data_IF_144790030291
#
_entry.id   IF_144790030291
#
_cell.length_a   1.000
_cell.length_b   1.000
_cell.length_c   1.000
_cell.angle_alpha   90.00
_cell.angle_beta   90.00
_cell.angle_gamma   90.00
#
_symmetry.space_group_name_H-M   'P 1'
#
loop_
_entity.id
_entity.type
_entity.pdbx_description
1 polymer ?
#
# COMPACT_ATOMS: atom_id res chain seq x y z
N UNK A 1 1.54 10.46 -9.74
CA UNK A 1 0.68 9.28 -9.87
C UNK A 1 -0.52 9.45 -9.58
N UNK A 2 -1.25 8.37 -10.05
CA UNK A 2 -2.80 8.40 -10.21
C UNK A 2 -3.16 6.69 -10.35
N UNK A 3 -4.12 6.35 -9.51
CA UNK A 3 -4.67 5.09 -9.24
C UNK A 3 -5.94 5.10 -10.24
N UNK A 4 -5.64 4.08 -11.50
CA UNK A 4 -6.89 4.04 -12.13
C UNK A 4 -8.06 2.93 -11.64
N UNK A 5 -7.32 1.94 -11.00
CA UNK A 5 -8.08 0.21 -10.91
C UNK A 5 -7.05 -0.27 -9.87
N UNK A 6 -7.74 -0.65 -9.02
CA UNK A 6 -7.55 -1.66 -7.82
C UNK A 6 -8.74 -2.80 -8.05
N UNK A 7 -7.59 -4.36 -7.55
CA UNK A 7 -8.92 -5.87 -7.73
C UNK A 7 -8.20 -6.29 -6.37
N UNK A 8 -9.08 -6.55 -5.18
CA UNK A 8 -8.91 -7.41 -4.50
C UNK A 8 -8.75 -9.06 -4.49
N UNK A 9 -8.39 -9.86 -4.92
CA UNK A 9 -8.74 -10.85 -4.70
C UNK A 9 -9.06 -11.04 -3.67
N UNK A 10 -8.36 -11.45 -2.70
CA UNK A 10 -8.39 -12.02 -0.86
C UNK A 10 -7.67 -11.15 -0.36
N UNK A 11 -7.90 -10.39 0.44
CA UNK A 11 -7.14 -9.46 1.77
C UNK A 11 -8.04 -9.66 3.16
N UNK A 12 -7.63 -9.71 4.01
CA UNK A 12 -8.77 -9.89 5.02
C UNK A 12 -9.99 -10.14 4.91
N UNK A 13 -10.95 -9.60 5.37
CA UNK A 13 -12.50 -9.77 4.86
C UNK A 13 -13.24 -9.63 3.42
N UNK A 14 -12.14 -8.85 2.40
CA UNK A 14 -12.32 -8.26 1.32
C UNK A 14 -12.20 -9.69 0.75
N UNK A 15 -13.23 -10.00 -0.59
CA UNK A 15 -13.09 -11.23 -1.68
C UNK A 15 -13.24 -10.30 -2.83
N UNK A 16 -12.70 -10.68 -4.02
CA UNK A 16 -13.57 -10.39 -5.53
C UNK A 16 -13.61 -8.61 -5.49
N UNK A 17 -13.19 -7.80 -4.37
CA UNK A 17 -13.64 -6.31 -4.51
C UNK A 17 -12.77 -5.23 -5.67
N UNK A 18 -13.73 -4.91 -6.14
CA UNK A 18 -13.47 -4.26 -7.86
C UNK A 18 -13.19 -2.77 -7.33
N UNK A 19 -12.51 -1.79 -7.56
CA UNK A 19 -12.54 -0.57 -7.09
C UNK A 19 -12.03 0.56 -8.96
N UNK A 20 -13.00 1.29 -9.30
CA UNK A 20 -12.26 2.72 -10.13
C UNK A 20 -12.59 3.66 -10.23
N UNK A 21 -11.68 4.20 -8.97
CA UNK A 21 -12.15 5.54 -9.29
C UNK A 21 -12.11 6.22 -10.49
N UNK A 22 -13.43 7.30 -10.33
CA UNK A 22 -13.82 8.26 -11.17
C UNK A 22 -12.90 9.61 -11.61
N UNK A 23 -12.46 9.97 -10.75
CA UNK A 23 -12.25 11.14 -10.92
C UNK A 23 -10.76 10.68 -9.44
N UNK A 24 -10.17 12.22 -9.38
CA UNK A 24 -8.95 12.64 -8.90
C UNK A 24 -9.25 12.32 -7.31
N UNK A 25 -10.03 12.75 -6.82
CA UNK A 25 -10.41 12.91 -5.62
C UNK A 25 -12.01 11.71 -5.64
N UNK A 26 -11.55 10.63 -4.50
CA UNK A 26 -13.09 9.97 -4.22
C UNK A 26 -13.23 9.52 -3.03
N UNK A 27 -14.36 9.65 -3.16
CA UNK A 27 -14.91 9.67 -1.15
C UNK A 27 -15.40 8.35 -1.25
N UNK A 28 -15.49 7.58 -0.46
CA UNK A 28 -15.92 6.27 -0.23
C UNK A 28 -16.10 6.26 1.05
N UNK A 29 -18.16 6.13 0.79
CA UNK A 29 -18.86 6.06 2.15
C UNK A 29 -19.50 4.64 2.20
N UNK A 30 -19.16 3.96 3.20
CA UNK A 30 -20.14 2.35 3.41
C UNK A 30 -20.49 2.46 4.82
N UNK A 31 -21.08 1.49 4.98
CA UNK A 31 -21.72 1.05 6.69
C UNK A 31 -19.99 0.80 7.48
N UNK A 32 -20.64 0.89 8.38
CA UNK A 32 -19.20 0.53 9.28
C UNK A 32 -19.09 -0.98 9.17
N UNK A 33 -17.65 -1.62 9.08
CA UNK A 33 -17.68 -3.34 9.11
C UNK A 33 -17.30 -3.71 7.54
N UNK A 34 -17.78 -2.74 6.55
CA UNK A 34 -17.89 -2.73 5.10
C UNK A 34 -16.13 -3.16 4.45
N UNK A 35 -15.16 -2.75 5.29
CA UNK A 35 -14.04 -3.02 4.24
C UNK A 35 -13.05 -1.88 4.24
N UNK A 36 -13.79 -0.22 4.46
CA UNK A 36 -12.97 0.64 4.13
C UNK A 36 -11.58 0.63 4.72
N UNK A 37 -11.04 0.72 5.87
CA UNK A 37 -10.36 0.17 6.74
C UNK A 37 -9.19 -0.85 6.25
N UNK A 38 -9.85 -1.78 5.59
CA UNK A 38 -8.88 -3.49 4.96
C UNK A 38 -8.58 -2.68 3.59
N UNK A 39 -9.78 -2.03 2.91
CA UNK A 39 -9.20 -1.65 1.31
C UNK A 39 -8.13 -0.60 1.20
N UNK A 40 -7.87 -0.19 1.99
CA UNK A 40 -6.59 1.05 2.94
C UNK A 40 -5.95 0.02 2.60
N UNK A 41 -6.08 -0.73 3.75
CA UNK A 41 -4.64 -0.91 3.94
C UNK A 41 -3.89 -1.99 2.96
N UNK A 42 -4.64 -2.60 1.99
CA UNK A 42 -4.74 -3.48 1.17
C UNK A 42 -3.79 -2.59 -0.23
N UNK A 43 -4.06 -1.31 0.07
CA UNK A 43 -3.68 -0.66 -1.73
C UNK A 43 -1.84 0.11 -0.36
N UNK A 44 -1.55 0.01 0.76
CA UNK A 44 -0.52 0.30 1.80
C UNK A 44 0.42 -1.00 1.62
N UNK A 45 -0.37 -2.33 1.68
CA UNK A 45 0.48 -3.07 1.15
C UNK A 45 0.89 -3.78 -0.38
N UNK A 46 0.53 -3.06 -1.30
CA UNK A 46 0.14 -3.29 -2.25
C UNK A 46 1.78 -2.09 -2.84
N UNK A 47 1.77 -1.01 -2.33
CA UNK A 47 2.86 -0.51 -2.68
C UNK A 47 4.18 -0.86 -1.51
N UNK A 48 4.28 -1.28 -0.36
CA UNK A 48 5.04 -1.21 0.68
C UNK A 48 5.14 -2.46 1.15
N UNK A 49 4.61 -3.28 0.84
CA UNK A 49 4.38 -4.96 1.37
C UNK A 49 3.66 -5.01 2.61
N UNK A 50 3.32 -6.33 3.15
CA UNK A 50 2.58 -6.25 4.35
C UNK A 50 3.98 -6.09 5.38
N UNK A 51 5.42 -6.48 5.11
CA UNK A 51 6.27 -6.46 6.56
C UNK A 51 6.21 -7.87 7.25
N UNK A 52 7.01 -8.00 7.67
CA UNK A 52 7.21 -9.23 8.75
C UNK A 52 6.83 -9.52 9.48
N UNK A 53 6.29 -10.90 10.02
CA UNK A 53 5.32 -11.25 11.60
C UNK A 53 5.65 -11.33 12.57
N UNK A 54 7.23 -10.65 12.60
CA UNK A 54 7.65 -10.36 13.77
C UNK A 54 7.60 -9.15 14.05
N UNK A 55 6.84 -8.05 14.41
CA UNK A 55 7.04 -7.00 15.41
C UNK A 55 6.97 -7.63 16.95
N UNK A 56 7.88 -6.89 17.08
CA UNK A 56 8.75 -7.16 18.72
C UNK A 56 8.22 -6.45 19.78
N UNK A 57 7.30 -5.35 19.49
CA UNK A 57 7.16 -4.39 20.14
C UNK A 57 5.42 -3.77 20.61
N UNK A 58 4.66 -4.05 20.04
CA UNK A 58 3.42 -3.71 19.82
C UNK A 58 1.69 -5.07 20.34
N UNK A 59 1.47 -4.73 21.23
CA UNK A 59 0.43 -5.63 21.28
C UNK A 59 -0.52 -5.52 20.14
N UNK A 60 -0.72 -4.75 19.51
CA UNK A 60 -1.09 -4.83 18.13
C UNK A 60 -0.63 -6.47 17.30
N UNK A 61 -2.43 -6.64 16.64
CA UNK A 61 -1.60 -8.23 15.68
C UNK A 61 -0.76 -7.43 14.57
N UNK A 62 0.03 -8.75 14.55
CA UNK A 62 0.62 -8.60 13.39
C UNK A 62 0.15 -8.30 12.19
N UNK A 63 0.37 -7.41 10.81
CA UNK A 63 -0.60 -6.69 10.14
C UNK A 63 -1.03 -8.34 9.06
N UNK A 64 0.22 -9.19 9.37
CA UNK A 64 0.12 -10.89 8.20
C UNK A 64 -1.33 -10.94 9.04
N UNK A 65 -0.89 -11.66 10.22
CA UNK A 65 -2.50 -12.74 10.89
C UNK A 65 -3.76 -11.53 10.50
N UNK A 66 -3.49 -10.14 10.95
CA UNK A 66 -5.15 -9.56 11.09
C UNK A 66 -5.46 -9.14 9.46
N UNK A 67 -5.08 -9.55 8.46
CA UNK A 67 -5.32 -8.86 6.62
C UNK A 67 -5.55 -10.66 6.47
N UNK A 68 -5.01 -11.60 6.82
CA UNK A 68 -5.06 -13.32 6.37
C UNK A 68 -6.65 -13.49 6.21
N UNK A 69 -6.58 -13.83 4.66
CA UNK A 69 -8.16 -14.06 4.57
C UNK A 69 -8.76 -14.79 4.92
N UNK A 70 -9.80 -15.30 4.80
CA UNK A 70 -10.69 -16.18 5.79
C UNK A 70 -11.49 -17.31 4.93
N UNK A 71 -10.82 -16.72 3.38
CA UNK A 71 -11.24 -17.92 2.04
C UNK A 71 -10.02 -18.24 2.06
N UNK A 72 -10.38 -19.88 1.24
CA UNK A 72 -9.33 -19.95 0.37
C UNK A 72 -9.29 -19.17 -0.51
N UNK A 73 -7.89 -19.31 -1.42
CA UNK A 73 -7.61 -18.83 -2.40
C UNK A 73 -6.14 -17.40 -2.90
N UNK A 74 -6.13 -17.31 -3.21
CA UNK A 74 -4.72 -15.94 -3.56
C UNK A 74 -4.92 -15.12 -2.68
N UNK A 75 -3.80 -14.43 -1.80
CA UNK A 75 -4.19 -13.38 -0.91
C UNK A 75 -3.08 -12.65 -1.71
N UNK A 76 -3.89 -11.66 -2.28
CA UNK A 76 -3.53 -10.38 -2.63
C UNK A 76 -4.37 -10.08 -3.58
N UNK A 77 -4.16 -9.06 -5.00
CA UNK A 77 -4.50 -9.02 -6.25
C UNK A 77 -3.96 -7.62 -6.82
N UNK A 78 -3.87 -7.39 -7.59
CA UNK A 78 -3.58 -6.15 -8.01
C UNK A 78 -4.12 -4.58 -8.19
N UNK A 79 -3.27 -3.43 -8.82
CA UNK A 79 -3.26 -2.40 -8.68
C UNK A 79 -2.78 -1.74 -10.14
N UNK A 80 -3.84 -1.05 -10.96
CA UNK A 80 -3.22 -0.40 -12.09
C UNK A 80 -3.13 1.53 -11.50
N UNK A 81 -1.95 1.89 -12.29
CA UNK A 81 -1.60 3.10 -11.83
C UNK A 81 -0.71 4.17 -13.03
N UNK A 82 -0.51 5.15 -13.42
CA UNK A 82 0.28 6.14 -13.81
C UNK A 82 1.37 6.70 -12.81
N UNK A 83 2.08 6.85 -13.43
CA UNK A 83 3.58 7.14 -12.82
C UNK A 83 4.35 7.87 -14.00
N UNK A 84 4.07 9.15 -13.83
CA UNK A 84 4.94 10.11 -15.10
C UNK A 84 3.36 10.14 -16.62
N UNK A 85 4.44 9.22 -17.34
CA UNK A 85 3.68 8.93 -19.07
C UNK A 85 3.28 8.12 -19.10
N UNK A 86 3.93 6.50 -18.39
CA UNK A 86 3.82 5.70 -18.28
C UNK A 86 2.21 4.81 -17.87
N UNK A 87 1.76 3.40 -17.85
CA UNK A 87 0.49 3.17 -16.93
C UNK A 87 1.57 1.47 -16.79
N UNK A 88 1.34 1.28 -15.52
CA UNK A 88 1.60 -0.07 -15.00
C UNK A 88 0.77 -0.59 -13.94
N UNK A 89 0.47 -2.35 -14.18
CA UNK A 89 -0.19 -2.85 -12.91
C UNK A 89 0.73 -3.59 -12.50
N UNK A 90 0.56 -3.19 -10.51
CA UNK A 90 1.29 -4.21 -9.70
C UNK A 90 0.87 -5.34 -9.68
N UNK A 91 1.16 -6.62 -9.32
CA UNK A 91 0.62 -7.63 -9.17
C UNK A 91 0.57 -8.09 -7.87
N UNK A 92 0.14 -8.23 -6.68
CA UNK A 92 0.92 -8.31 -5.29
C UNK A 92 0.68 -9.85 -4.90
N UNK A 93 1.13 -11.18 -4.62
CA UNK A 93 0.36 -11.89 -3.35
C UNK A 93 1.36 -11.91 -2.40
N UNK A 94 0.66 -12.29 -1.08
CA UNK A 94 1.08 -12.61 0.41
C UNK A 94 1.08 -13.60 0.16
N UNK A 95 1.74 -14.37 1.95
CA UNK A 95 1.97 -15.94 2.46
C UNK A 95 1.82 -15.24 3.61
N UNK A 96 2.06 -16.23 4.94
CA UNK A 96 2.24 -16.46 6.06
C UNK A 96 3.66 -16.13 6.15
N UNK A 97 4.51 -16.11 5.50
CA UNK A 97 5.81 -15.98 5.31
C UNK A 97 6.45 -15.27 4.82
N UNK A 98 6.77 -13.83 4.57
CA UNK A 98 7.37 -12.90 4.00
C UNK A 98 8.28 -13.26 2.72
N UNK A 99 9.00 -14.42 2.53
CA UNK A 99 9.31 -15.03 1.98
C UNK A 99 9.11 -15.50 0.36
N UNK A 100 7.78 -15.56 0.91
CA UNK A 100 6.98 -16.36 0.05
C UNK A 100 6.36 -15.51 -0.82
N UNK A 101 6.35 -13.84 -0.41
CA UNK A 101 5.44 -12.83 -0.99
C UNK A 101 5.83 -13.16 -2.71
N UNK A 102 4.96 -12.96 -3.43
CA UNK A 102 5.21 -12.61 -5.33
C UNK A 102 4.80 -10.99 -5.08
N UNK A 103 5.98 -10.47 -6.29
CA UNK A 103 5.92 -9.10 -6.17
C UNK A 103 5.96 -8.86 -8.30
N UNK A 104 5.11 -8.61 -8.95
CA UNK A 104 5.43 -8.44 -10.31
C UNK A 104 5.21 -6.51 -10.63
N UNK A 105 5.94 -5.73 -11.67
CA UNK A 105 5.69 -4.95 -12.06
C UNK A 105 5.23 -4.93 -13.40
N UNK A 106 3.91 -4.67 -14.33
CA UNK A 106 3.84 -5.24 -15.48
C UNK A 106 3.40 -3.23 -16.52
N UNK A 107 4.57 -3.40 -17.20
CA UNK A 107 4.16 -1.94 -18.00
C UNK A 107 3.14 -1.82 -19.28
N UNK A 108 1.94 -1.78 -18.86
CA UNK A 108 1.19 -1.80 -19.43
C UNK A 108 0.83 -1.46 -21.27
N UNK A 109 2.10 -0.89 -21.25
CA UNK A 109 1.55 0.21 -22.76
C UNK A 109 3.08 -1.02 -23.61
N UNK A 110 3.61 -1.68 -22.93
CA UNK A 110 4.14 -2.94 -23.46
C UNK A 110 3.96 -4.38 -23.64
N UNK A 111 2.99 -4.57 -22.15
CA UNK A 111 2.30 -6.09 -21.89
C UNK A 111 3.77 -7.12 -21.11
N UNK A 112 4.63 -6.32 -20.78
CA UNK A 112 5.90 -6.96 -20.05
C UNK A 112 5.98 -6.82 -18.97
N UNK A 113 6.62 -7.39 -18.30
CA UNK A 113 7.41 -7.34 -16.60
C UNK A 113 8.48 -6.27 -16.67
N UNK A 114 8.27 -5.10 -16.22
CA UNK A 114 8.89 -4.08 -15.65
C UNK A 114 9.91 -3.62 -14.83
N UNK A 115 11.32 -3.29 -14.77
CA UNK A 115 12.38 -3.17 -13.76
C UNK A 115 12.47 -1.95 -13.54
N UNK A 116 11.51 -0.76 -13.84
CA UNK A 116 11.75 0.46 -13.80
C UNK A 116 11.20 1.12 -12.03
N UNK A 117 10.79 0.27 -10.88
CA UNK A 117 10.73 0.27 -10.07
C UNK A 117 10.86 -1.37 -9.32
N UNK A 118 11.45 -1.66 -7.90
CA UNK A 118 11.73 -3.16 -7.66
C UNK A 118 10.20 -3.11 -6.76
N UNK A 119 10.71 -4.43 -6.07
CA UNK A 119 9.23 -4.97 -4.54
C UNK A 119 9.29 -3.62 -4.01
N UNK A 120 10.32 -2.48 -3.30
CA UNK A 120 10.29 -1.11 -3.01
C UNK A 120 9.14 0.08 -3.73
N UNK A 121 8.36 -0.16 -4.45
CA UNK A 121 8.09 0.59 -5.15
C UNK A 121 7.42 1.66 -4.25
N UNK A 122 6.91 1.68 -2.80
CA UNK A 122 6.31 2.43 -2.43
C UNK A 122 7.02 3.47 -2.11
N UNK A 123 8.54 2.93 -1.59
CA UNK A 123 9.54 4.01 -1.27
C UNK A 123 10.15 4.56 -2.76
N UNK A 124 9.91 3.92 -3.31
CA UNK A 124 10.71 4.72 -5.03
C UNK A 124 9.71 5.56 -5.72
N UNK A 125 8.75 5.65 -5.66
CA UNK A 125 7.64 6.17 -5.79
C UNK A 125 7.27 7.25 -5.10
N UNK A 126 7.04 7.16 -3.97
CA UNK A 126 6.61 8.32 -3.01
C UNK A 126 7.64 8.78 -2.04
N UNK A 127 8.92 9.04 -2.31
CA UNK A 127 10.20 9.25 -1.77
C UNK A 127 10.12 9.07 0.11
N UNK A 128 9.28 8.44 0.84
CA UNK A 128 9.75 8.17 2.08
C UNK A 128 8.65 6.27 2.26
N UNK A 129 9.58 6.15 3.10
CA UNK A 129 9.49 5.47 3.87
C UNK A 129 7.86 4.68 3.80
N UNK A 130 8.01 3.58 4.47
CA UNK A 130 6.00 3.00 5.07
C UNK A 130 5.43 3.77 6.57
N UNK A 131 6.77 4.15 7.29
CA UNK A 131 5.92 4.41 8.40
C UNK A 131 5.63 5.45 7.94
N UNK A 132 6.62 6.50 7.46
CA UNK A 132 5.85 7.95 7.49
C UNK A 132 5.10 8.35 6.21
N UNK A 133 4.97 7.45 5.18
CA UNK A 133 3.73 7.09 4.49
C UNK A 133 2.59 7.14 5.42
N UNK A 134 2.27 5.75 6.66
CA UNK A 134 1.07 5.82 7.51
C UNK A 134 0.96 6.92 8.17
N UNK A 135 1.93 7.53 8.81
CA UNK A 135 2.38 8.78 9.46
C UNK A 135 1.47 10.06 9.18
N UNK A 136 1.81 10.23 7.29
CA UNK A 136 1.23 10.85 6.76
C UNK A 136 -0.20 11.11 5.85
N UNK A 137 0.55 10.54 5.21
CA UNK A 137 -0.88 10.30 3.86
C UNK A 137 -1.55 9.23 4.20
N UNK A 138 -1.78 8.18 5.12
CA UNK A 138 -2.92 7.14 5.55
C UNK A 138 -2.77 7.61 6.91
N UNK A 139 -3.81 8.70 7.01
CA UNK A 139 -4.61 9.03 8.64
C UNK A 139 -5.83 7.62 8.56
N UNK A 140 -5.53 7.01 9.16
CA UNK A 140 -6.54 5.85 9.77
C UNK A 140 -6.47 6.30 11.66
N UNK A 141 -7.84 6.40 12.28
CA UNK A 141 -8.64 6.97 12.94
C UNK A 141 -7.67 6.40 14.05
N UNK A 142 -7.16 5.10 14.28
CA UNK A 142 -5.88 4.51 15.28
C UNK A 142 -4.91 5.48 15.27
N UNK A 143 -4.45 6.33 13.84
CA UNK A 143 -2.83 6.92 14.35
C UNK A 143 -3.20 8.50 14.46
N UNK A 144 -3.90 8.56 14.93
CA UNK A 144 -4.13 10.70 14.86
C UNK A 144 -3.04 11.35 16.34
N UNK A 145 -2.81 10.30 16.88
CA UNK A 145 -1.70 10.52 17.62
C UNK A 145 -0.19 10.52 16.88
N UNK A 146 -0.20 12.02 16.46
CA UNK A 146 1.42 12.62 15.83
C UNK A 146 2.44 11.77 16.54
N UNK A 147 2.68 10.82 16.26
CA UNK A 147 4.19 10.37 16.70
C UNK A 147 5.37 11.00 16.08
N UNK A 148 6.14 12.12 16.04
CA UNK A 148 7.14 13.14 15.43
C UNK A 148 8.53 11.59 15.37
N UNK A 149 8.50 10.71 14.08
CA UNK A 149 9.68 9.97 14.13
C UNK A 149 10.50 10.52 13.74
N UNK A 150 12.20 9.57 13.97
CA UNK A 150 13.41 10.52 13.68
C UNK A 150 13.00 10.87 12.16
N UNK A 151 12.39 10.04 11.29
CA UNK A 151 13.01 9.91 9.56
C UNK A 151 11.60 11.35 9.38
N UNK A 152 11.14 11.71 9.96
CA UNK A 152 10.26 12.85 9.89
C UNK A 152 10.73 13.91 10.42
N UNK A 153 11.47 14.04 11.18
CA UNK A 153 12.20 15.02 11.96
C UNK A 153 13.57 15.28 10.81
N UNK A 154 14.32 14.27 9.87
CA UNK A 154 15.26 14.70 8.91
C UNK A 154 14.47 15.79 7.85
N UNK A 155 12.89 15.22 7.22
CA UNK A 155 13.00 15.57 6.47
C UNK A 155 12.34 16.55 6.23
N UNK A 156 11.62 17.15 7.47
CA UNK A 156 11.41 18.64 7.60
C UNK A 156 12.94 19.69 7.72
N UNK A 157 13.89 19.23 8.23
CA UNK A 157 15.47 19.89 8.53
C UNK A 157 15.84 20.25 6.92
N UNK A 158 15.56 19.06 6.26
CA UNK A 158 16.41 19.38 5.17
C UNK A 158 15.87 20.07 4.31
N UNK A 159 14.65 20.53 4.36
CA UNK A 159 13.45 21.25 3.26
C UNK A 159 13.99 22.79 3.40
N UNK A 160 14.51 23.12 4.73
CA UNK A 160 14.90 24.39 5.72
C UNK A 160 16.31 25.20 4.86
N UNK A 161 17.13 24.74 4.45
CA UNK A 161 18.13 25.31 4.23
C UNK A 161 18.46 26.05 2.58
N UNK A 162 17.64 25.66 1.93
CA UNK A 162 17.62 26.51 1.02
C UNK A 162 16.92 27.79 0.57
N UNK A 163 17.47 28.95 1.32
CA UNK A 163 16.80 30.03 1.17
C UNK A 163 18.28 31.31 1.89
N UNK A 164 18.86 31.43 0.48
CA UNK A 164 19.93 32.98 0.44
C UNK A 164 19.59 32.69 -0.67
#
# INVERSE_FOLDING_TARGET
MKIQECYVENFGGLSGYHFCPEESFQYLCAPNGSGKTTFAAFVCAMFYGLGSARTRKNLEEAPRKKYKPWQQGTWGGWIRFTAGTKQYRIERTFSEKEREDTFALIDLDTGMVSQDYTENIGEELFGMTKATYQATAFMSWNHMRVEVNENMRIGFFDGTTGIR
#
